data_IF_451061540662
#
_entry.id   IF_451061540662
#
_cell.length_a   1.000
_cell.length_b   1.000
_cell.length_c   1.000
_cell.angle_alpha   90.00
_cell.angle_beta   90.00
_cell.angle_gamma   90.00
#
_symmetry.space_group_name_H-M   'P 1'
#
loop_
_entity.id
_entity.type
_entity.pdbx_description
1 polymer ?
#
# COMPACT_ATOMS: atom_id res chain seq x y z
N UNK A 1 2.05 -1.41 16.38
CA UNK A 1 2.18 -0.35 15.90
C UNK A 1 1.35 -0.44 15.14
N UNK A 2 0.96 -0.61 13.94
CA UNK A 2 0.12 -0.74 12.89
C UNK A 2 -1.68 -0.47 13.33
N UNK A 3 -2.23 -0.57 14.56
CA UNK A 3 -2.72 -0.93 15.32
C UNK A 3 -3.90 0.81 15.07
N UNK A 4 -3.48 1.68 14.84
CA UNK A 4 -3.53 3.25 15.45
C UNK A 4 -3.95 3.33 13.95
N UNK A 5 -3.62 2.62 12.76
CA UNK A 5 -3.65 3.06 11.22
C UNK A 5 -5.00 2.04 10.68
N UNK A 6 -5.07 1.06 11.77
CA UNK A 6 -5.85 -0.15 11.02
C UNK A 6 -7.44 -0.05 11.64
N UNK A 7 -7.19 0.71 12.74
CA UNK A 7 -8.81 1.04 13.75
C UNK A 7 -8.90 2.68 13.41
N UNK A 8 -8.36 3.57 12.64
CA UNK A 8 -8.78 4.77 11.92
C UNK A 8 -9.01 4.74 10.94
N UNK A 9 -8.86 3.59 10.11
CA UNK A 9 -9.43 3.60 8.32
C UNK A 9 -8.90 4.85 7.72
N UNK A 10 -7.80 5.57 8.39
CA UNK A 10 -6.84 6.30 7.30
C UNK A 10 -6.60 5.89 6.23
N UNK A 11 -6.84 6.76 5.00
CA UNK A 11 -6.02 6.28 3.75
C UNK A 11 -4.37 6.66 3.94
N UNK A 12 -3.42 5.59 3.40
CA UNK A 12 -2.09 5.72 3.71
C UNK A 12 -1.67 5.61 2.30
N UNK A 13 -0.17 6.38 2.12
CA UNK A 13 0.58 6.38 1.00
C UNK A 13 1.64 5.32 1.60
N UNK A 14 2.31 4.01 1.02
CA UNK A 14 3.02 2.89 0.98
C UNK A 14 3.87 3.13 0.09
N UNK A 15 5.31 3.89 0.50
CA UNK A 15 6.54 3.46 -0.47
C UNK A 15 6.99 2.30 -0.20
N UNK A 16 7.04 1.10 -1.14
CA UNK A 16 7.86 0.03 -1.77
C UNK A 16 9.08 0.13 -2.55
N UNK A 17 9.68 0.23 -2.67
CA UNK A 17 11.27 0.48 -3.00
C UNK A 17 11.08 1.54 -4.56
N UNK A 18 10.67 1.10 -5.42
CA UNK A 18 10.20 2.29 -6.87
C UNK A 18 8.84 2.65 -6.75
N UNK A 19 7.61 1.24 -6.18
CA UNK A 19 6.40 2.03 -6.16
C UNK A 19 5.86 2.38 -5.28
N UNK A 20 4.64 3.47 -5.18
CA UNK A 20 3.80 3.99 -3.89
C UNK A 20 2.01 3.39 -4.28
N UNK A 21 1.89 2.50 -3.08
CA UNK A 21 0.72 2.19 -2.53
C UNK A 21 -0.10 2.76 -1.63
N UNK A 22 -1.17 3.09 -2.54
CA UNK A 22 -2.42 4.46 -1.83
C UNK A 22 -3.27 3.23 -1.40
N UNK A 23 -4.17 3.60 -0.50
CA UNK A 23 -4.96 2.59 0.40
C UNK A 23 -5.41 2.76 1.58
N UNK A 24 -6.32 1.82 2.64
CA UNK A 24 -6.67 1.58 3.46
C UNK A 24 -5.96 0.46 4.03
N UNK A 25 -5.38 0.44 5.18
CA UNK A 25 -4.55 -0.96 6.17
C UNK A 25 -6.06 -1.42 6.43
N UNK A 26 -6.20 -2.71 6.45
CA UNK A 26 -7.16 -3.41 6.93
C UNK A 26 -6.49 -4.38 7.96
N UNK A 27 -5.65 -5.16 8.20
CA UNK A 27 -4.94 -5.72 8.92
C UNK A 27 -3.39 -6.18 9.22
N UNK A 28 -2.99 -5.78 9.81
CA UNK A 28 -1.33 -6.52 10.06
C UNK A 28 -1.32 -8.14 10.47
N UNK A 29 -0.43 -9.03 9.60
CA UNK A 29 -1.07 -10.64 10.02
C UNK A 29 0.73 -10.56 11.28
N UNK A 30 1.18 -10.44 12.03
CA UNK A 30 2.29 -10.43 13.34
C UNK A 30 2.94 -11.48 12.66
N UNK A 31 2.84 -12.92 12.46
CA UNK A 31 2.78 -14.02 12.70
C UNK A 31 4.42 -14.03 11.03
N UNK A 32 3.42 -13.58 10.36
CA UNK A 32 4.03 -13.66 8.59
C UNK A 32 4.74 -12.34 8.45
N UNK A 33 4.65 -10.77 9.37
CA UNK A 33 5.35 -9.44 9.11
C UNK A 33 4.76 -8.71 7.88
N UNK A 34 3.05 -9.52 7.40
CA UNK A 34 2.58 -9.18 6.11
C UNK A 34 1.90 -7.79 6.74
N UNK A 35 1.66 -6.88 5.83
CA UNK A 35 0.48 -5.85 6.21
C UNK A 35 -0.53 -6.10 4.92
N UNK A 36 -1.88 -5.54 5.33
CA UNK A 36 -2.42 -5.60 4.03
C UNK A 36 -3.30 -4.25 4.18
N UNK A 37 -3.03 -4.23 2.52
CA UNK A 37 -4.19 -2.94 2.03
C UNK A 37 -4.69 -3.18 0.78
N UNK A 38 -5.90 -2.62 1.29
CA UNK A 38 -6.87 -3.44 0.09
C UNK A 38 -7.24 -5.18 -0.28
N UNK A 39 -6.40 -5.09 -1.30
CA UNK A 39 -6.18 -6.55 -1.31
C UNK A 39 -4.77 -6.84 -1.87
N UNK A 40 -3.88 -6.20 -1.19
CA UNK A 40 -2.47 -6.78 -1.76
C UNK A 40 -1.84 -6.98 0.31
N UNK A 41 -0.81 -7.45 0.11
CA UNK A 41 0.29 -7.98 1.04
C UNK A 41 1.29 -7.60 0.64
N UNK A 42 1.99 -6.96 1.68
CA UNK A 42 3.02 -5.92 1.37
C UNK A 42 3.98 -6.54 2.82
N UNK A 43 4.95 -7.31 2.55
CA UNK A 43 5.76 -7.54 3.73
C UNK A 43 6.62 -6.71 4.26
N UNK A 44 6.63 -6.45 5.55
CA UNK A 44 6.91 -5.47 6.32
C UNK A 44 8.33 -4.94 5.96
N UNK A 45 9.22 -5.56 5.92
CA UNK A 45 10.68 -5.09 5.21
C UNK A 45 10.91 -4.17 3.85
N UNK A 46 9.80 -4.80 3.19
CA UNK A 46 10.08 -4.03 1.86
C UNK A 46 9.38 -2.26 2.07
N UNK A 47 8.73 -2.31 3.39
CA UNK A 47 8.20 -0.42 3.53
C UNK A 47 9.15 0.70 3.88
N UNK A 48 9.18 1.11 3.09
CA UNK A 48 9.96 1.91 3.33
C UNK A 48 9.71 3.29 3.88
N UNK A 49 8.45 3.74 3.90
CA UNK A 49 7.69 4.92 4.01
C UNK A 49 6.35 4.46 4.09
N UNK A 50 5.88 5.32 5.21
CA UNK A 50 4.30 5.11 5.33
C UNK A 50 4.14 6.77 5.71
N UNK A 51 3.52 6.81 4.42
CA UNK A 51 2.23 8.57 4.92
C UNK A 51 0.80 8.52 5.43
N UNK A 52 0.24 8.89 6.35
CA UNK A 52 -1.47 9.36 6.46
C UNK A 52 -1.76 10.65 5.40
N UNK A 53 -2.72 9.79 4.74
CA UNK A 53 -3.33 11.00 3.76
C UNK A 53 -4.51 11.32 4.79
N UNK A 54 -4.29 12.42 4.72
CA UNK A 54 -5.80 13.27 5.80
C UNK A 54 -7.05 13.15 4.72
N UNK A 55 -8.09 12.64 5.82
CA UNK A 55 -9.60 12.83 4.67
C UNK A 55 -9.53 14.60 4.24
N UNK A 56 -9.68 14.64 3.16
CA UNK A 56 -9.31 15.34 1.97
C UNK A 56 -10.67 16.49 2.23
N UNK A 57 -11.22 17.22 3.30
CA UNK A 57 -11.59 18.47 3.28
C UNK A 57 -10.69 19.84 2.66
N UNK A 58 -10.30 18.98 1.64
CA UNK A 58 -10.13 20.34 0.44
C UNK A 58 -9.30 19.58 -0.55
N UNK A 59 -9.26 20.04 -1.77
CA UNK A 59 -8.88 20.23 -3.32
C UNK A 59 -7.50 19.41 -3.63
N UNK A 60 -7.38 18.18 -4.31
CA UNK A 60 -7.13 17.91 -5.38
C UNK A 60 -6.09 18.80 -5.85
N UNK A 61 -5.03 18.14 -5.53
CA UNK A 61 -3.57 18.02 -6.49
C UNK A 61 -3.35 16.80 -7.06
N UNK A 62 -4.00 15.96 -8.03
CA UNK A 62 -4.08 14.84 -8.25
C UNK A 62 -2.78 14.69 -9.11
N UNK A 63 -1.78 13.61 -8.38
CA UNK A 63 -0.37 13.27 -9.86
C UNK A 63 -1.02 11.88 -9.57
N UNK A 64 -2.32 11.54 -11.14
CA UNK A 64 -2.39 10.21 -11.84
C UNK A 64 -1.21 10.19 -12.64
N UNK A 65 -0.69 9.00 -12.06
CA UNK A 65 0.82 8.83 -12.49
C UNK A 65 -0.09 7.17 -12.57
N UNK A 66 -0.50 7.58 -14.01
CA UNK A 66 -0.99 6.10 -14.53
C UNK A 66 0.03 5.81 -15.61
N UNK A 67 0.90 4.71 -14.85
CA UNK A 67 1.95 4.03 -15.64
C UNK A 67 1.31 3.08 -15.68
N UNK A 68 0.73 2.49 -17.20
CA UNK A 68 0.65 1.10 -18.05
C UNK A 68 1.83 0.37 -17.61
N UNK A 69 1.68 -0.45 -16.48
CA UNK A 69 3.00 -1.58 -15.97
C UNK A 69 1.77 -2.78 -16.91
N UNK A 70 2.08 -3.58 -17.90
CA UNK A 70 1.57 -4.57 -18.24
C UNK A 70 2.12 -5.59 -17.54
N UNK A 71 1.47 -6.62 -16.37
CA UNK A 71 1.80 -7.70 -15.62
C UNK A 71 2.14 -8.75 -16.50
N UNK A 72 3.44 -9.04 -17.77
CA UNK A 72 3.53 -10.40 -18.14
C UNK A 72 3.30 -11.79 -16.90
N UNK A 73 2.68 -12.32 -17.02
CA UNK A 73 2.48 -14.11 -16.42
C UNK A 73 3.85 -14.70 -16.97
N UNK A 74 4.80 -14.78 -16.49
CA UNK A 74 5.82 -15.73 -16.68
C UNK A 74 5.45 -17.37 -16.03
N UNK A 75 5.21 -17.85 -17.16
CA UNK A 75 4.98 -19.56 -17.01
C UNK A 75 6.60 -20.16 -17.13
N UNK A 76 7.20 -20.43 -16.63
CA UNK A 76 8.78 -21.29 -16.73
C UNK A 76 8.21 -22.82 -17.00
N UNK A 77 8.10 -22.99 -18.15
CA UNK A 77 7.80 -24.59 -19.08
C UNK A 77 9.28 -25.07 -18.68
N UNK A 78 9.50 -26.06 -18.28
CA UNK A 78 10.57 -27.34 -17.68
C UNK A 78 10.92 -28.23 -19.18
#
# INVERSE_FOLDING_TARGET
MFQALITSKNTVCIRCGNDDIQGIISTYYAPFQLLKINNILIPIEMIEHIEVLEAADTAVTRRTLQRNYALHLVSKQH
#
